data_IF_813014210799
#
_entry.id   IF_813014210799
#
_cell.length_a   1.000
_cell.length_b   1.000
_cell.length_c   1.000
_cell.angle_alpha   90.00
_cell.angle_beta   90.00
_cell.angle_gamma   90.00
#
_symmetry.space_group_name_H-M   'P 1'
#
loop_
_entity.id
_entity.type
_entity.pdbx_description
1 polymer ?
#
# COMPACT_ATOMS: atom_id res chain seq x y z
N UNK A 1 42.89 -43.38 -32.65
CA UNK A 1 42.49 -43.66 -31.34
C UNK A 1 42.21 -42.09 -30.68
N UNK A 2 41.76 -41.28 -30.91
CA UNK A 2 41.98 -39.91 -30.08
C UNK A 2 40.88 -38.97 -30.77
N UNK A 3 39.47 -39.45 -30.02
CA UNK A 3 38.33 -39.03 -30.27
C UNK A 3 37.47 -38.92 -28.96
N UNK A 4 37.88 -39.02 -27.76
CA UNK A 4 37.21 -38.80 -26.52
C UNK A 4 37.82 -37.69 -25.96
N UNK A 5 38.82 -36.89 -26.25
CA UNK A 5 39.33 -35.51 -25.53
C UNK A 5 38.08 -34.32 -25.71
N UNK A 6 37.59 -34.35 -27.07
CA UNK A 6 36.94 -33.06 -27.44
C UNK A 6 35.61 -33.16 -26.71
N UNK A 7 35.06 -34.13 -27.10
CA UNK A 7 33.57 -34.84 -26.18
C UNK A 7 33.55 -34.20 -24.98
N UNK A 8 34.69 -34.57 -23.87
CA UNK A 8 34.83 -33.81 -22.40
C UNK A 8 35.41 -32.38 -22.59
N UNK A 9 35.73 -31.80 -23.00
CA UNK A 9 35.82 -30.10 -23.23
C UNK A 9 33.87 -29.49 -23.85
N UNK A 10 33.38 -30.05 -24.88
CA UNK A 10 32.01 -29.78 -24.84
C UNK A 10 31.20 -29.89 -23.62
N UNK A 11 31.35 -30.80 -23.39
CA UNK A 11 29.90 -31.41 -21.73
C UNK A 11 30.71 -30.47 -20.85
N UNK A 12 31.54 -29.48 -20.64
CA UNK A 12 31.87 -28.87 -19.53
C UNK A 12 31.57 -27.10 -19.65
N UNK A 13 32.11 -27.40 -21.40
CA UNK A 13 31.34 -25.87 -21.44
C UNK A 13 30.00 -25.52 -21.35
N UNK A 14 29.46 -26.15 -21.94
CA UNK A 14 28.00 -26.15 -21.75
C UNK A 14 27.01 -25.66 -20.27
N UNK A 15 27.79 -26.51 -19.04
CA UNK A 15 27.27 -26.64 -18.15
C UNK A 15 27.87 -25.05 -17.20
N UNK A 16 28.63 -24.57 -17.68
CA UNK A 16 29.24 -23.29 -17.39
C UNK A 16 28.45 -22.83 -17.74
N UNK A 17 27.82 -22.56 -19.38
CA UNK A 17 27.31 -21.58 -19.92
C UNK A 17 25.75 -21.55 -19.08
N UNK A 18 25.12 -22.65 -18.61
CA UNK A 18 23.76 -22.54 -18.25
C UNK A 18 24.12 -22.15 -16.34
N UNK A 19 24.95 -22.21 -15.93
CA UNK A 19 25.25 -21.57 -14.57
C UNK A 19 25.54 -20.32 -14.36
N UNK A 20 25.73 -19.84 -15.18
CA UNK A 20 26.14 -18.58 -15.67
C UNK A 20 24.49 -17.43 -16.14
N UNK A 21 23.55 -18.24 -16.23
CA UNK A 21 22.03 -17.37 -16.26
C UNK A 21 21.45 -17.75 -15.23
N UNK A 22 21.85 -18.43 -14.41
CA UNK A 22 20.87 -18.41 -12.75
C UNK A 22 20.97 -17.81 -11.97
N UNK A 23 21.45 -16.11 -12.18
CA UNK A 23 21.49 -14.99 -11.49
C UNK A 23 20.91 -13.84 -12.18
N UNK A 24 19.85 -13.99 -12.91
CA UNK A 24 19.53 -12.66 -13.20
C UNK A 24 18.31 -12.52 -11.91
N UNK A 25 18.67 -12.25 -10.79
CA UNK A 25 17.23 -12.05 -9.59
C UNK A 25 17.03 -10.62 -10.21
N UNK A 26 15.43 -10.75 -10.87
CA UNK A 26 15.00 -9.53 -11.21
C UNK A 26 15.58 -8.45 -10.08
N UNK A 27 16.18 -7.67 -10.04
CA UNK A 27 16.85 -6.24 -9.28
C UNK A 27 14.87 -5.66 -9.41
N UNK A 28 13.98 -5.84 -8.91
CA UNK A 28 12.73 -5.23 -8.40
C UNK A 28 12.36 -3.61 -8.74
N UNK A 29 12.44 -3.00 -9.57
CA UNK A 29 13.16 -1.72 -9.74
C UNK A 29 12.55 -0.48 -8.83
N UNK A 30 12.57 -0.23 -7.88
CA UNK A 30 12.31 0.68 -6.69
C UNK A 30 11.48 1.94 -7.02
N UNK A 31 11.37 1.89 -8.57
CA UNK A 31 10.73 3.43 -9.02
C UNK A 31 9.60 2.82 -9.60
N UNK A 32 8.90 1.92 -9.31
CA UNK A 32 7.48 1.68 -10.03
C UNK A 32 6.64 2.67 -8.70
N UNK A 33 6.01 3.56 -9.59
CA UNK A 33 4.71 4.35 -8.73
C UNK A 33 4.03 3.19 -7.72
N UNK A 34 4.03 3.17 -6.20
CA UNK A 34 3.53 2.12 -5.17
C UNK A 34 2.02 2.80 -4.91
N UNK A 35 2.03 4.08 -5.03
CA UNK A 35 0.69 4.78 -4.45
C UNK A 35 0.84 6.12 -5.70
N UNK A 36 -0.80 6.09 -5.91
CA UNK A 36 -1.31 7.31 -6.86
C UNK A 36 -2.77 7.28 -5.69
N UNK A 37 -3.11 8.80 -6.04
CA UNK A 37 -4.58 9.30 -5.88
C UNK A 37 -5.06 9.36 -7.19
N UNK A 38 -6.41 8.97 -7.37
CA UNK A 38 -6.89 8.67 -8.37
C UNK A 38 -8.31 10.15 -8.10
N UNK A 39 -8.82 11.13 -9.05
CA UNK A 39 -9.93 12.24 -9.01
C UNK A 39 -10.21 12.47 -10.32
N UNK A 40 -11.34 12.49 -10.60
CA UNK A 40 -11.57 12.87 -11.88
C UNK A 40 -11.06 12.18 -12.94
N UNK A 41 -10.65 11.14 -13.26
CA UNK A 41 -10.61 10.63 -14.81
C UNK A 41 -8.50 10.89 -14.40
N UNK A 42 -8.12 11.74 -13.67
CA UNK A 42 -6.81 11.57 -13.59
C UNK A 42 -6.02 10.92 -12.17
N UNK A 43 -5.25 10.25 -12.52
CA UNK A 43 -4.18 9.54 -11.87
C UNK A 43 -2.83 11.06 -11.38
N UNK A 44 -2.79 10.79 -10.08
CA UNK A 44 -1.75 11.85 -9.15
C UNK A 44 -0.44 11.13 -8.99
N UNK A 45 0.28 10.49 -9.54
CA UNK A 45 1.58 9.40 -8.63
C UNK A 45 2.01 10.55 -7.44
N UNK A 46 2.29 9.23 -6.39
CA UNK A 46 3.20 10.10 -5.47
C UNK A 46 4.67 8.88 -5.45
N UNK A 47 5.43 9.92 -5.68
CA UNK A 47 6.80 9.70 -5.90
C UNK A 47 7.69 10.49 -4.98
N UNK A 48 7.32 10.58 -3.91
CA UNK A 48 8.04 10.97 -2.53
C UNK A 48 7.92 10.56 -1.28
N UNK A 49 7.89 10.09 -0.07
CA UNK A 49 7.94 9.62 1.02
C UNK A 49 6.53 10.46 1.88
N UNK A 50 7.25 12.06 1.65
CA UNK A 50 5.85 13.10 1.72
C UNK A 50 5.46 13.85 0.67
N UNK A 51 3.85 14.23 0.51
CA UNK A 51 3.54 14.49 -0.50
C UNK A 51 2.67 15.45 -0.58
N UNK A 52 2.80 17.06 -0.41
CA UNK A 52 1.25 18.03 -0.86
C UNK A 52 0.50 17.13 -1.95
N UNK A 53 -0.80 17.67 -1.87
CA UNK A 53 -2.15 16.95 -3.07
C UNK A 53 -2.72 18.31 -2.90
N UNK A 54 -3.45 18.71 -3.94
CA UNK A 54 -4.45 19.39 -3.94
C UNK A 54 -5.86 18.72 -4.48
N UNK A 55 -6.67 18.67 -4.16
CA UNK A 55 -7.85 18.31 -4.52
C UNK A 55 -9.48 19.28 -4.74
N UNK A 56 -9.78 18.59 -5.49
CA UNK A 56 -11.28 19.34 -5.02
C UNK A 56 -12.06 18.17 -4.10
N UNK A 57 -12.40 19.09 -3.34
CA UNK A 57 -14.07 18.69 -2.41
C UNK A 57 -14.98 17.58 -3.19
N UNK A 58 -13.91 16.40 -3.73
CA UNK A 58 -15.15 14.91 -4.18
C UNK A 58 -14.66 14.27 -3.44
N UNK A 59 -15.37 13.08 -3.99
CA UNK A 59 -14.69 11.96 -3.54
C UNK A 59 -13.33 11.51 -4.46
N UNK A 60 -12.80 10.73 -4.09
CA UNK A 60 -11.21 10.61 -4.63
C UNK A 60 -11.07 8.97 -4.21
N UNK A 61 -9.76 8.28 -4.81
CA UNK A 61 -9.15 7.22 -4.46
C UNK A 61 -7.70 7.37 -4.32
N UNK A 62 -7.52 6.51 -3.53
CA UNK A 62 -5.89 5.53 -3.38
C UNK A 62 -5.56 4.92 -3.90
N UNK A 63 -5.22 4.59 -4.82
CA UNK A 63 -4.61 3.14 -6.35
C UNK A 63 -3.27 3.33 -5.48
N UNK A 64 -2.96 1.51 -5.77
CA UNK A 64 -1.64 1.02 -5.29
C UNK A 64 -1.08 -0.36 -5.23
N UNK A 65 0.17 -0.54 -5.55
CA UNK A 65 0.37 -2.13 -5.90
C UNK A 65 0.38 -2.63 -4.61
N UNK A 66 -0.06 -4.05 -4.31
CA UNK A 66 0.03 -4.96 -3.26
C UNK A 66 -0.42 -6.68 -3.01
N UNK A 67 0.70 -6.75 -2.52
CA UNK A 67 0.55 -8.55 -2.65
C UNK A 67 -1.12 -8.50 -2.21
N UNK A 68 -1.69 -10.15 -2.53
CA UNK A 68 -3.17 -10.09 -2.49
C UNK A 68 -2.91 -11.14 -0.71
N UNK A 69 -3.36 -10.79 0.20
CA UNK A 69 -4.04 -11.76 1.55
C UNK A 69 -3.90 -13.06 1.53
N UNK A 70 -2.50 -13.79 1.94
CA UNK A 70 -3.02 -15.07 1.94
C UNK A 70 -2.75 -15.72 3.34
N UNK A 71 -4.10 -16.44 3.61
CA UNK A 71 -4.64 -16.67 4.33
C UNK A 71 -3.55 -18.22 4.46
N UNK A 72 -3.69 -19.03 3.98
CA UNK A 72 -2.80 -20.47 3.83
C UNK A 72 -1.65 -20.05 4.75
N UNK A 73 -0.47 -19.33 4.18
CA UNK A 73 0.46 -19.08 4.40
C UNK A 73 0.91 -18.17 5.88
N UNK A 74 -0.39 -17.65 5.73
CA UNK A 74 0.04 -16.78 7.14
C UNK A 74 0.46 -15.32 7.08
N UNK A 75 0.43 -14.70 5.67
CA UNK A 75 0.86 -13.83 4.92
C UNK A 75 -0.23 -12.63 4.89
N UNK A 76 -0.19 -11.69 5.87
CA UNK A 76 -1.27 -10.50 6.04
C UNK A 76 -1.12 -9.61 5.55
N UNK A 77 -0.74 -9.57 3.91
CA UNK A 77 -0.66 -8.27 3.44
C UNK A 77 -1.59 -7.15 3.13
N UNK A 78 -1.66 -6.13 3.66
CA UNK A 78 -1.92 -5.10 4.03
C UNK A 78 -2.09 -3.38 3.91
N UNK A 79 -2.72 -2.75 3.17
CA UNK A 79 -2.74 -1.54 3.56
C UNK A 79 -2.89 -0.67 5.03
N UNK A 80 -2.41 -0.07 5.62
CA UNK A 80 -3.06 0.48 6.46
C UNK A 80 -3.22 1.70 6.39
N UNK A 81 -3.86 2.43 6.46
CA UNK A 81 -4.50 4.26 6.18
C UNK A 81 -4.56 4.67 7.34
N UNK A 82 -4.12 5.89 7.82
CA UNK A 82 -4.57 6.34 8.90
C UNK A 82 -4.68 8.02 8.67
N UNK A 83 -6.01 8.41 9.25
CA UNK A 83 -5.76 9.97 8.76
C UNK A 83 -6.00 10.64 9.65
N UNK A 84 -5.84 11.96 9.78
CA UNK A 84 -5.43 13.06 10.75
C UNK A 84 -5.53 14.26 10.79
N UNK A 85 -6.60 14.97 10.95
CA UNK A 85 -6.97 16.90 11.03
C UNK A 85 -5.27 17.46 11.91
N UNK A 86 -5.03 17.23 12.81
CA UNK A 86 -3.74 16.93 13.63
C UNK A 86 -2.39 16.76 13.91
N UNK A 87 -1.83 17.68 12.33
CA UNK A 87 0.04 17.02 11.89
C UNK A 87 0.56 16.44 13.11
N UNK A 88 0.77 16.99 14.40
CA UNK A 88 1.66 16.32 15.32
C UNK A 88 1.50 15.28 15.57
N UNK A 89 0.24 14.78 15.37
CA UNK A 89 -0.48 13.15 15.69
C UNK A 89 0.28 12.22 13.94
N UNK A 90 0.09 12.73 13.37
CA UNK A 90 0.50 12.42 11.86
C UNK A 90 2.34 12.16 11.66
N UNK A 91 3.04 13.46 12.50
CA UNK A 91 4.63 13.40 12.43
C UNK A 91 5.03 12.58 13.40
N UNK A 92 4.04 11.79 14.07
CA UNK A 92 4.33 10.94 15.06
C UNK A 92 4.95 9.19 14.39
N UNK A 93 4.41 9.42 13.20
CA UNK A 93 4.81 8.13 12.10
C UNK A 93 6.38 8.23 11.70
N UNK A 94 6.80 7.94 11.69
CA UNK A 94 8.30 8.17 11.07
C UNK A 94 8.66 6.79 10.68
N UNK A 95 9.57 6.66 9.72
CA UNK A 95 10.27 5.33 9.25
C UNK A 95 11.22 4.88 10.71
N UNK A 96 11.59 3.32 10.59
CA UNK A 96 12.25 2.97 11.78
C UNK A 96 11.08 3.15 12.92
N UNK A 97 9.81 3.05 12.88
CA UNK A 97 9.26 3.20 14.29
C UNK A 97 8.91 1.70 14.12
N UNK A 98 8.74 1.10 15.21
CA UNK A 98 7.72 -0.23 15.14
C UNK A 98 6.42 -0.08 15.61
N UNK A 99 5.45 -0.61 14.77
CA UNK A 99 3.80 -0.29 14.06
C UNK A 99 3.58 -0.54 15.88
N UNK A 100 3.98 -1.74 16.60
CA UNK A 100 3.43 -2.09 17.74
C UNK A 100 3.45 -0.55 18.85
N UNK A 101 4.35 0.42 18.58
CA UNK A 101 4.35 1.37 19.52
C UNK A 101 3.53 2.82 19.26
N UNK A 102 3.18 2.40 18.13
CA UNK A 102 2.21 3.29 17.45
C UNK A 102 0.72 3.08 17.55
N UNK A 103 0.29 4.16 18.46
CA UNK A 103 -1.53 3.51 18.67
C UNK A 103 -2.36 3.50 17.45
N UNK A 104 -1.85 4.31 16.59
CA UNK A 104 -2.59 4.09 15.48
C UNK A 104 -2.31 2.37 14.60
N UNK A 105 -1.29 2.14 14.31
CA UNK A 105 -1.37 0.94 14.07
C UNK A 105 -0.94 -0.54 14.61
N UNK A 106 -0.20 -0.39 15.69
CA UNK A 106 -0.39 -1.39 17.20
C UNK A 106 -1.54 -2.81 16.63
N UNK A 107 -1.09 -3.86 16.76
CA UNK A 107 -1.49 -4.99 17.24
C UNK A 107 -3.05 -5.21 17.27
N UNK A 108 -4.32 -5.00 16.72
CA UNK A 108 -5.76 -5.00 17.13
C UNK A 108 -6.55 -3.49 16.81
N UNK A 109 -5.32 -2.72 16.41
CA UNK A 109 -5.56 -1.49 15.90
C UNK A 109 -7.00 -0.87 14.66
N UNK A 110 -6.79 -2.60 14.24
CA UNK A 110 -7.33 -1.92 12.74
C UNK A 110 -8.34 -2.22 13.08
N UNK A 111 -9.76 -1.08 12.03
CA UNK A 111 -10.81 -0.62 12.44
C UNK A 111 -12.02 -2.02 11.87
N UNK A 112 -12.31 -2.79 13.30
CA UNK A 112 -13.86 -3.76 12.17
C UNK A 112 -14.80 -2.85 11.76
N UNK A 113 -15.22 -2.35 10.76
CA UNK A 113 -16.23 -1.91 10.11
C UNK A 113 -17.40 -3.29 9.33
N UNK A 114 -18.81 -2.81 10.48
CA UNK A 114 -19.46 -4.08 10.18
C UNK A 114 -20.12 -3.49 8.56
N UNK A 115 -20.30 -4.44 7.77
CA UNK A 115 -21.12 -4.18 6.23
C UNK A 115 -20.09 -2.79 5.22
N UNK A 116 -19.73 -3.41 3.90
CA UNK A 116 -19.37 -3.24 3.18
C UNK A 116 -19.28 -1.21 2.53
N UNK A 117 -20.54 -0.77 3.59
CA UNK A 117 -21.25 0.41 2.60
C UNK A 117 -20.15 1.06 3.89
N UNK A 118 -19.01 0.95 5.16
CA UNK A 118 -18.56 2.01 5.80
C UNK A 118 -16.96 2.11 5.80
N UNK A 119 -16.62 1.39 4.84
CA UNK A 119 -14.91 1.67 4.26
C UNK A 119 -14.97 2.75 2.70
N UNK A 120 -15.94 2.72 2.61
CA UNK A 120 -15.83 4.10 1.68
C UNK A 120 -15.71 5.34 2.42
N UNK A 121 -15.90 5.35 3.88
CA UNK A 121 -15.36 6.43 4.89
C UNK A 121 -14.35 6.53 5.07
N UNK A 122 -13.19 7.21 5.04
CA UNK A 122 -11.98 8.00 5.99
C UNK A 122 -12.29 8.36 7.15
N UNK A 123 -11.77 7.33 8.38
CA UNK A 123 -11.85 7.72 9.85
C UNK A 123 -11.04 8.71 10.03
N UNK A 124 -10.71 9.85 10.41
CA UNK A 124 -10.48 10.65 10.92
C UNK A 124 -10.20 10.89 12.21
N UNK A 125 -9.02 11.09 12.85
CA UNK A 125 -8.69 11.59 14.33
C UNK A 125 -9.39 10.55 15.09
N UNK A 126 -9.20 9.43 14.50
CA UNK A 126 -9.56 8.40 15.32
C UNK A 126 -8.29 6.83 15.90
N UNK A 127 -8.11 6.40 16.83
CA UNK A 127 -6.71 6.14 16.88
C UNK A 127 -7.58 4.52 16.53
N UNK A 128 -6.31 4.11 15.96
CA UNK A 128 -6.25 3.02 14.73
C UNK A 128 -6.16 3.61 13.02
N UNK A 129 -6.26 2.29 12.29
CA UNK A 129 -6.23 2.74 11.09
C UNK A 129 -7.62 1.67 9.93
N UNK A 130 -7.90 2.02 9.02
CA UNK A 130 -8.18 1.30 7.73
C UNK A 130 -7.27 0.10 7.50
N UNK A 131 -7.26 -0.73 7.82
CA UNK A 131 -6.93 -2.19 7.52
C UNK A 131 -7.46 -2.53 6.19
N UNK A 132 -6.92 -2.77 5.00
CA UNK A 132 -7.49 -2.60 3.68
C UNK A 132 -6.59 -4.17 3.39
N UNK A 133 -7.46 -5.09 2.86
CA UNK A 133 -6.88 -6.49 2.01
C UNK A 133 -7.66 -6.77 1.03
N UNK A 134 -7.04 -7.80 0.13
CA UNK A 134 -7.81 -8.40 -0.63
C UNK A 134 -7.23 -9.93 -0.95
N UNK A 135 -8.11 -11.25 -0.42
CA UNK A 135 -8.09 -12.22 -0.65
C UNK A 135 -8.37 -12.49 -1.83
N UNK A 136 -10.24 -12.67 -2.10
CA UNK A 136 -10.86 -12.72 -3.17
C UNK A 136 -11.81 -11.55 -3.80
N UNK A 137 -12.69 -11.98 -4.44
CA UNK A 137 -13.76 -11.40 -5.07
C UNK A 137 -15.11 -11.22 -3.59
N UNK A 138 -15.27 -12.27 -2.59
CA UNK A 138 -16.03 -12.50 -1.62
C UNK A 138 -15.47 -12.52 -0.19
N UNK A 139 -13.87 -11.98 -0.55
CA UNK A 139 -13.36 -11.65 1.24
C UNK A 139 -12.28 -10.77 0.26
N UNK A 140 -12.71 -9.24 0.85
CA UNK A 140 -11.67 -8.32 0.28
C UNK A 140 -12.47 -6.48 1.04
N UNK A 141 -11.60 -5.47 1.24
CA UNK A 141 -11.60 -4.27 1.91
C UNK A 141 -11.19 -3.63 0.45
N UNK A 142 -11.32 -3.66 -0.38
CA UNK A 142 -10.72 -3.19 -1.88
C UNK A 142 -11.20 -3.56 -2.72
N UNK A 143 -11.25 -2.62 -4.13
CA UNK A 143 -11.63 -3.19 -5.11
C UNK A 143 -10.13 -3.74 -6.32
N UNK A 144 -10.43 -4.48 -6.94
CA UNK A 144 -9.51 -5.04 -7.86
C UNK A 144 -9.32 -4.44 -9.58
N UNK A 145 -8.61 -3.54 -9.92
CA UNK A 145 -8.28 -2.63 -11.32
C UNK A 145 -7.45 -3.46 -11.79
N UNK A 146 -6.46 -4.01 -11.54
CA UNK A 146 -6.14 -4.78 -12.87
C UNK A 146 -5.07 -6.02 -11.59
N UNK A 147 -5.06 -7.25 -12.42
CA UNK A 147 -4.35 -8.49 -12.05
C UNK A 147 -3.11 -8.59 -12.51
N UNK A 148 -1.87 -8.19 -12.20
CA UNK A 148 -0.53 -8.00 -12.33
C UNK A 148 0.25 -9.42 -12.10
N UNK A 149 -0.49 -9.66 -11.49
CA UNK A 149 0.21 -11.40 -10.88
C UNK A 149 0.55 -11.22 -9.62
N UNK A 150 1.77 -11.17 -8.98
CA UNK A 150 2.00 -10.92 -7.73
C UNK A 150 1.79 -9.61 -6.77
N UNK A 151 1.68 -8.82 -7.66
CA UNK A 151 2.03 -7.58 -7.45
C UNK A 151 0.56 -6.68 -7.88
N UNK A 152 -0.71 -7.08 -7.51
CA UNK A 152 -2.14 -6.05 -8.65
C UNK A 152 -2.49 -4.81 -8.09
N UNK A 153 -3.17 -4.21 -9.00
CA UNK A 153 -3.24 -3.23 -8.26
C UNK A 153 -4.72 -2.97 -7.96
N UNK A 154 -4.65 -2.49 -6.60
CA UNK A 154 -5.93 -2.01 -5.77
C UNK A 154 -6.39 -0.49 -5.67
N UNK A 155 -7.96 -0.29 -5.44
CA UNK A 155 -8.47 0.80 -5.01
C UNK A 155 -8.94 1.19 -3.77
N UNK A 156 -8.54 2.17 -2.81
CA UNK A 156 -9.47 2.54 -2.01
C UNK A 156 -10.08 3.43 -1.63
N UNK A 157 -11.81 3.50 -1.91
CA UNK A 157 -12.27 4.76 -2.29
C UNK A 157 -12.63 5.43 -1.55
N UNK A 158 -12.74 6.95 -1.35
CA UNK A 158 -13.42 7.67 -0.21
C UNK A 158 -14.07 8.78 -0.70
N UNK A 159 -14.93 8.17 -0.42
CA UNK A 159 -16.13 9.14 -0.84
C UNK A 159 -16.55 10.69 0.64
N UNK A 160 -16.40 9.66 1.95
CA UNK A 160 -17.00 10.24 3.17
C UNK A 160 -15.83 10.59 3.92
N UNK A 161 -16.36 11.47 4.94
CA UNK A 161 -15.05 11.42 5.96
C UNK A 161 -16.03 10.78 7.28
N UNK A 162 -15.69 10.27 8.37
CA UNK A 162 -15.87 9.75 9.32
C UNK A 162 -15.23 10.55 10.32
N UNK A 163 -16.13 11.85 10.38
CA UNK A 163 -15.41 12.27 11.60
C UNK A 163 -16.52 13.41 12.94
N UNK A 164 -15.74 13.64 13.93
CA UNK A 164 -16.66 13.89 15.56
C UNK A 164 -17.80 12.85 15.22
N UNK A 165 -18.05 11.87 15.54
CA UNK A 165 -19.11 10.80 15.42
C UNK A 165 -20.17 10.95 14.10
N UNK A 166 -19.70 11.99 13.26
CA UNK A 166 -20.52 11.72 12.09
C UNK A 166 -20.23 11.56 10.78
N UNK A 167 -20.68 10.54 10.16
CA UNK A 167 -20.34 10.64 8.53
C UNK A 167 -20.65 11.92 7.79
N UNK A 168 -20.01 12.58 6.82
CA UNK A 168 -20.06 13.56 5.92
C UNK A 168 -19.22 13.48 4.40
N UNK A 169 -20.77 13.74 3.69
CA UNK A 169 -19.40 13.50 2.35
C UNK A 169 -18.85 14.35 2.14
N UNK A 170 -17.73 14.22 1.41
CA UNK A 170 -16.44 14.93 0.94
C UNK A 170 -16.84 16.52 1.15
N UNK A 171 -17.56 16.08 -0.71
CA UNK A 171 -17.92 17.34 -0.83
C UNK A 171 -18.72 18.42 0.43
N UNK A 172 -19.69 18.57 0.98
CA UNK A 172 -20.24 19.05 2.50
C UNK A 172 -19.19 18.80 3.70
N UNK A 173 -18.39 18.72 3.98
CA UNK A 173 -17.23 19.33 5.04
C UNK A 173 -16.78 20.38 4.77
N UNK A 174 -16.46 20.51 6.17
CA UNK A 174 -15.62 21.36 6.15
C UNK A 174 -14.19 21.23 6.51
N UNK A 175 -13.73 20.40 6.39
CA UNK A 175 -12.42 19.96 6.50
C UNK A 175 -11.86 20.35 5.16
N UNK A 176 -10.65 21.06 5.07
CA UNK A 176 -9.88 21.41 4.04
C UNK A 176 -8.76 21.35 4.07
N UNK A 177 -8.48 20.27 4.74
CA UNK A 177 -7.04 20.00 4.91
C UNK A 177 -7.11 18.53 5.53
N UNK A 178 -6.25 17.58 4.98
CA UNK A 178 -5.99 16.25 5.96
C UNK A 178 -5.32 15.46 5.62
N UNK A 179 -4.45 15.35 6.75
CA UNK A 179 -3.26 14.14 6.82
C UNK A 179 -3.06 12.75 6.77
N UNK A 180 -2.98 12.05 5.94
CA UNK A 180 -2.68 10.64 5.66
C UNK A 180 -1.82 9.89 5.46
N UNK A 181 -1.55 9.29 6.47
CA UNK A 181 -0.25 8.09 6.75
C UNK A 181 -0.79 6.86 5.68
N UNK A 182 0.02 6.60 5.47
CA UNK A 182 -0.42 5.08 4.39
C UNK A 182 1.00 4.12 4.29
N UNK A 183 0.83 3.29 4.85
CA UNK A 183 1.65 2.16 5.32
C UNK A 183 1.63 0.98 4.31
N UNK A 184 2.45 0.35 3.99
CA UNK A 184 2.04 -0.99 3.59
C UNK A 184 3.63 -1.56 4.41
N UNK A 185 3.48 -2.58 5.04
CA UNK A 185 4.44 -3.67 5.43
C UNK A 185 4.85 -4.54 4.41
N UNK A 186 5.88 -4.75 3.73
CA UNK A 186 6.47 -5.67 2.73
C UNK A 186 6.67 -6.55 3.04
N UNK A 187 7.75 -6.70 4.14
CA UNK A 187 8.27 -7.75 4.83
C UNK A 187 7.40 -8.79 5.68
N UNK A 188 6.81 -8.05 6.80
CA UNK A 188 5.29 -8.26 7.56
C UNK A 188 6.67 -8.19 8.94
N UNK A 189 7.41 -7.49 9.24
CA UNK A 189 8.70 -8.00 9.71
C UNK A 189 7.82 -6.93 11.26
N UNK A 190 6.77 -6.14 11.36
CA UNK A 190 6.40 -5.01 12.52
C UNK A 190 6.96 -3.29 12.67
N UNK A 191 8.14 -3.29 11.64
CA UNK A 191 8.92 -2.15 11.54
C UNK A 191 8.48 -1.53 10.70
N UNK A 192 8.26 -0.34 10.31
CA UNK A 192 8.65 1.11 9.06
C UNK A 192 9.35 1.19 8.38
N UNK A 193 9.96 -0.02 7.50
CA UNK A 193 10.84 0.10 6.16
C UNK A 193 10.61 1.28 5.43
N UNK A 194 12.23 1.72 5.24
CA UNK A 194 11.99 2.88 4.00
C UNK A 194 11.40 2.45 2.63
N UNK A 195 10.29 3.17 2.79
CA UNK A 195 9.34 2.63 1.16
C UNK A 195 8.22 2.13 1.71
N UNK A 196 7.94 1.90 2.42
CA UNK A 196 6.48 1.32 3.50
C UNK A 196 5.68 2.44 3.66
N UNK A 197 6.00 3.98 4.15
CA UNK A 197 5.31 4.61 4.64
C UNK A 197 5.35 5.95 3.69
N UNK A 198 4.35 6.26 2.94
CA UNK A 198 3.80 7.72 2.45
C UNK A 198 3.27 8.48 3.02
N UNK A 199 3.85 9.61 3.48
CA UNK A 199 3.05 10.86 4.05
C UNK A 199 2.27 11.88 2.79
N UNK A 200 1.16 11.67 2.45
CA UNK A 200 -0.11 12.60 2.53
C UNK A 200 -0.28 13.64 2.87
N UNK A 201 -0.26 14.95 2.40
CA UNK A 201 -1.03 16.30 2.88
C UNK A 201 -2.82 16.53 1.62
N UNK A 202 -3.48 15.99 1.68
CA UNK A 202 -4.14 16.81 1.29
C UNK A 202 -4.96 17.65 1.60
N UNK A 203 -4.35 19.01 0.51
CA UNK A 203 -5.64 20.33 0.58
C UNK A 203 -7.07 19.88 0.15
N UNK A 204 -7.92 20.09 0.16
CA UNK A 204 -9.24 19.64 -0.11
C UNK A 204 -10.03 21.37 -0.81
N UNK A 205 -10.18 21.56 -2.37
CA UNK A 205 -10.74 23.22 -2.48
C UNK A 205 -11.94 23.07 -3.00
#
# INVERSE_FOLDING_TARGET
MKTTRTLKLFTFLIIAIISAQACKAIKQDSDAIQLSIFQNGKEIPVNKPEKTVHLKKSPFSLRFFNRKYDLDNKKFYAAQIAAFTNKAEFDKITIGSSKADLAYFKPGSGMATHENSMYEALFVDKIGHHYTFYQNTNNRRLNLLDDTGELPKFEFEINALHYNHTRVNISDSNINKLYIAFLIDKNLNGIIDKGELHKLIIKLK
#
